data_IF_487454522453
#
_entry.id   IF_487454522453
#
_cell.length_a   1.000
_cell.length_b   1.000
_cell.length_c   1.000
_cell.angle_alpha   90.00
_cell.angle_beta   90.00
_cell.angle_gamma   90.00
#
_symmetry.space_group_name_H-M   'P 1'
#
loop_
_entity.id
_entity.type
_entity.pdbx_description
1 polymer ?
#
# COMPACT_ATOMS: atom_id res chain seq x y z
N UNK A 1 -19.24 9.81 -20.12
CA UNK A 1 -19.40 7.94 -19.39
C UNK A 1 -18.39 8.08 -18.50
N UNK A 2 -18.37 7.57 -17.88
CA UNK A 2 -18.40 7.55 -16.12
C UNK A 2 -16.64 6.36 -16.67
N UNK A 3 -16.01 5.74 -15.55
CA UNK A 3 -15.36 4.35 -14.89
C UNK A 3 -14.82 3.63 -15.51
N UNK A 4 -13.65 4.11 -15.50
CA UNK A 4 -13.18 2.44 -16.13
C UNK A 4 -11.58 2.92 -15.27
N UNK A 5 -11.45 2.23 -13.81
CA UNK A 5 -11.05 2.00 -13.26
C UNK A 5 -10.08 0.59 -13.54
N UNK A 6 -9.20 0.97 -14.03
CA UNK A 6 -7.43 -0.23 -14.51
C UNK A 6 -7.08 -0.20 -12.96
N UNK A 7 -8.07 -1.19 -11.77
CA UNK A 7 -7.54 -2.17 -10.77
C UNK A 7 -6.50 -3.09 -11.36
N UNK A 8 -5.09 -3.09 -11.40
CA UNK A 8 -4.12 -3.43 -12.38
C UNK A 8 -2.73 -3.20 -11.66
N UNK A 9 -2.73 -3.33 -10.20
CA UNK A 9 -1.52 -2.97 -9.52
C UNK A 9 -0.54 -2.18 -9.72
N UNK A 10 -1.00 -0.94 -9.44
CA UNK A 10 0.00 -0.19 -8.79
C UNK A 10 0.64 -0.44 -7.79
N UNK A 11 2.00 0.25 -7.75
CA UNK A 11 2.77 0.25 -6.22
C UNK A 11 2.20 1.70 -5.95
N UNK A 12 2.03 1.04 -4.08
CA UNK A 12 2.12 2.61 -3.96
C UNK A 12 2.94 2.84 -2.72
N UNK A 13 3.35 4.79 -2.37
CA UNK A 13 4.58 4.83 -1.53
C UNK A 13 4.05 4.40 -0.07
N UNK A 14 4.67 3.93 0.91
CA UNK A 14 3.99 3.65 2.50
C UNK A 14 4.96 4.90 3.10
N UNK A 15 5.55 6.37 2.68
CA UNK A 15 5.77 7.31 3.24
C UNK A 15 4.72 8.87 2.53
N UNK A 16 4.40 8.90 1.15
CA UNK A 16 3.55 9.34 0.86
C UNK A 16 1.77 9.07 0.29
N UNK A 17 2.01 7.64 0.27
CA UNK A 17 0.83 7.43 0.04
C UNK A 17 0.30 7.29 -1.32
N UNK A 18 1.54 7.84 -2.05
CA UNK A 18 1.60 7.75 -3.83
C UNK A 18 1.12 6.63 -4.25
N UNK A 19 0.45 6.60 -5.40
CA UNK A 19 0.80 5.38 -6.16
C UNK A 19 2.47 6.08 -6.84
N UNK A 20 2.68 5.02 -7.29
CA UNK A 20 3.87 4.43 -7.86
C UNK A 20 4.22 3.65 -8.89
N UNK A 21 5.10 4.06 -9.67
CA UNK A 21 5.54 2.91 -11.09
C UNK A 21 5.97 1.91 -10.74
N UNK A 22 5.62 0.35 -11.50
CA UNK A 22 5.76 -0.60 -10.91
C UNK A 22 7.81 -0.59 -11.25
N UNK A 23 8.24 -0.17 -11.64
CA UNK A 23 9.64 0.34 -11.63
C UNK A 23 10.43 0.45 -10.26
N UNK A 24 9.74 1.65 -9.87
CA UNK A 24 10.01 2.38 -8.46
C UNK A 24 9.67 1.25 -7.30
N UNK A 25 8.79 0.99 -7.74
CA UNK A 25 8.55 -0.29 -6.24
C UNK A 25 9.45 -1.52 -6.38
N UNK A 26 9.74 -1.84 -7.62
CA UNK A 26 10.57 -2.73 -7.82
C UNK A 26 12.18 -2.58 -6.94
N UNK A 27 12.02 -1.12 -7.37
CA UNK A 27 13.75 -1.21 -7.21
C UNK A 27 13.47 -0.27 -5.22
N UNK A 28 12.33 -0.75 -4.70
CA UNK A 28 12.08 0.04 -3.13
C UNK A 28 10.75 -0.92 -2.73
N UNK A 29 11.34 -2.11 -2.35
CA UNK A 29 10.25 -2.90 -1.92
C UNK A 29 9.92 -2.71 -0.83
N UNK A 30 10.78 -1.93 0.37
CA UNK A 30 10.73 -1.87 1.62
C UNK A 30 9.94 -0.44 1.55
N UNK A 31 9.28 0.50 0.45
CA UNK A 31 9.01 1.80 1.55
C UNK A 31 7.66 1.65 -0.34
N UNK A 32 7.56 0.39 -0.52
CA UNK A 32 6.06 0.41 -1.40
C UNK A 32 5.14 -0.85 -1.67
N UNK A 33 4.16 -0.61 -1.42
CA UNK A 33 3.07 -1.79 -1.13
C UNK A 33 2.92 -2.02 -2.75
N UNK A 34 2.91 -3.47 -3.07
CA UNK A 34 2.15 -3.51 -4.21
C UNK A 34 0.88 -4.05 -4.30
N UNK A 35 -0.34 -3.04 -4.59
CA UNK A 35 -1.19 -3.52 -4.27
C UNK A 35 -2.09 -4.38 -5.76
N UNK A 36 -2.71 -4.91 -5.19
CA UNK A 36 -3.15 -5.99 -6.22
C UNK A 36 -4.51 -5.55 -6.27
N UNK A 37 -5.54 -5.73 -7.51
CA UNK A 37 -6.43 -5.84 -8.07
C UNK A 37 -7.49 -6.61 -7.26
N UNK A 38 -7.65 -6.52 -6.30
CA UNK A 38 -8.52 -7.69 -5.61
C UNK A 38 -9.12 -6.69 -4.20
N UNK A 39 -10.44 -6.76 -3.63
CA UNK A 39 -11.35 -6.27 -2.63
C UNK A 39 -10.09 -5.87 -1.65
N UNK A 40 -9.84 -4.74 -1.38
CA UNK A 40 -9.17 -4.62 -0.14
C UNK A 40 -10.36 -4.47 0.84
N UNK A 41 -10.06 -6.14 1.15
CA UNK A 41 -11.38 -6.23 2.32
C UNK A 41 -10.96 -5.51 3.30
N UNK A 42 -12.15 -5.43 4.02
CA UNK A 42 -12.53 -4.38 5.41
C UNK A 42 -12.25 -5.18 6.05
N UNK A 43 -10.76 -5.32 6.67
CA UNK A 43 -10.06 -5.99 8.03
C UNK A 43 -9.60 -4.76 8.53
N UNK A 44 -10.10 -4.14 9.53
CA UNK A 44 -9.80 -3.83 10.84
C UNK A 44 -8.39 -3.24 10.81
N UNK A 45 -7.40 -3.15 10.46
CA UNK A 45 -5.96 -2.51 10.61
C UNK A 45 -5.81 -1.21 9.58
N UNK A 46 -5.65 -0.24 10.57
CA UNK A 46 -5.64 1.18 9.81
C UNK A 46 -4.01 1.13 8.85
N UNK A 47 -3.36 0.22 9.26
CA UNK A 47 -2.07 0.28 8.25
C UNK A 47 -1.33 -1.06 7.49
N UNK A 48 -0.99 -0.71 6.51
CA UNK A 48 -0.41 -2.02 5.29
C UNK A 48 0.91 -2.15 5.60
N UNK A 49 1.71 -3.19 5.58
CA UNK A 49 2.99 -3.14 5.29
C UNK A 49 3.37 -3.06 4.05
N UNK A 50 4.20 -1.96 3.57
CA UNK A 50 4.58 -1.93 2.11
C UNK A 50 6.06 -3.14 2.04
N UNK A 51 6.24 -3.68 2.83
CA UNK A 51 7.53 -5.14 2.85
C UNK A 51 6.50 -6.09 2.22
N UNK A 52 5.84 -6.40 2.96
CA UNK A 52 4.81 -7.75 2.65
C UNK A 52 3.37 -7.56 2.22
N UNK A 53 3.07 -6.44 2.15
CA UNK A 53 1.40 -5.79 1.62
C UNK A 53 0.33 -6.62 2.73
N UNK A 54 0.67 -7.06 3.83
CA UNK A 54 -0.30 -7.63 4.79
C UNK A 54 -0.62 -6.22 5.69
N UNK A 55 -1.99 -6.23 6.16
CA UNK A 55 -2.31 -5.56 7.29
C UNK A 55 -1.87 -5.74 8.41
N UNK A 56 -1.72 -4.60 9.00
CA UNK A 56 -0.76 -4.65 10.82
C UNK A 56 -1.74 -3.57 11.39
N UNK A 57 -1.19 -3.64 12.70
CA UNK A 57 -1.72 -2.97 14.02
C UNK A 57 -1.60 -1.14 13.73
N UNK A 58 -1.99 -0.53 14.08
CA UNK A 58 -2.06 0.59 14.17
C UNK A 58 -0.62 0.98 15.53
N UNK A 59 -0.54 0.07 15.99
CA UNK A 59 0.79 0.39 16.86
C UNK A 59 1.84 0.09 15.85
N UNK A 60 1.78 -1.00 15.53
CA UNK A 60 2.66 -1.22 14.00
C UNK A 60 3.32 -0.46 13.03
N UNK A 61 1.95 0.42 12.53
CA UNK A 61 1.95 1.08 11.62
C UNK A 61 3.08 2.54 12.07
N UNK A 62 2.33 3.15 13.16
CA UNK A 62 2.98 4.69 14.21
C UNK A 62 4.30 4.05 14.62
N UNK A 63 5.06 3.21 14.94
CA UNK A 63 6.31 2.78 15.59
C UNK A 63 7.25 2.37 13.84
N UNK A 64 6.39 2.28 12.81
CA UNK A 64 7.05 1.96 11.21
C UNK A 64 6.34 2.77 10.26
N UNK A 65 6.51 3.96 10.37
CA UNK A 65 5.65 4.41 9.58
C UNK A 65 6.42 4.95 7.96
N UNK A 66 7.87 4.78 8.22
CA UNK A 66 8.31 4.69 6.82
C UNK A 66 8.17 3.31 5.57
N UNK A 67 7.75 2.46 6.19
CA UNK A 67 7.43 0.90 5.70
C UNK A 67 6.09 0.39 5.90
N UNK A 68 5.13 1.37 6.73
CA UNK A 68 3.58 1.06 6.14
C UNK A 68 3.26 2.25 6.14
N UNK A 69 1.62 1.70 4.95
CA UNK A 69 0.78 2.66 4.55
C UNK A 69 -0.16 3.13 5.38
N UNK A 70 -0.36 4.01 5.64
CA UNK A 70 -1.44 4.12 6.51
C UNK A 70 -3.42 4.60 5.57
N UNK A 71 -4.00 3.12 5.85
CA UNK A 71 -5.07 3.25 5.29
C UNK A 71 -6.09 4.47 5.75
N UNK A 72 -6.96 5.10 5.11
CA UNK A 72 -7.81 5.81 5.43
C UNK A 72 -9.17 5.49 4.85
#
# INVERSE_FOLDING_TARGET
>A
MAGKGKGGGGYRSANSGRYVTKAYGKSHPRTTVKEASGKSGSTGGSYRSAISGRFVTAKHGKANPKTTVREK
#
